data_IF_137318146517
#
_entry.id   IF_137318146517
#
_cell.length_a   1.000
_cell.length_b   1.000
_cell.length_c   1.000
_cell.angle_alpha   90.00
_cell.angle_beta   90.00
_cell.angle_gamma   90.00
#
_symmetry.space_group_name_H-M   'P 1'
#
loop_
_entity.id
_entity.type
_entity.pdbx_description
1 polymer ?
#
# COMPACT_ATOMS: atom_id res chain seq x y z
N UNK A 1 -19.50 -9.89 -14.10
CA UNK A 1 -18.52 -10.83 -13.15
C UNK A 1 -18.27 -9.97 -11.84
N UNK A 2 -17.60 -8.95 -11.97
CA UNK A 2 -16.91 -8.01 -10.09
C UNK A 2 -18.77 -7.57 -9.38
N UNK A 3 -19.37 -7.58 -10.18
CA UNK A 3 -20.79 -6.78 -9.46
C UNK A 3 -21.32 -8.05 -9.00
N UNK A 4 -21.03 -9.06 -10.16
CA UNK A 4 -21.72 -10.73 -9.61
C UNK A 4 -20.97 -10.88 -7.92
N UNK A 5 -19.42 -11.15 -8.03
CA UNK A 5 -19.21 -11.35 -7.42
C UNK A 5 -18.77 -10.24 -5.96
N UNK A 6 -19.40 -8.74 -6.29
CA UNK A 6 -19.27 -8.14 -5.00
C UNK A 6 -20.65 -8.71 -3.63
N UNK A 7 -21.66 -8.96 -4.51
CA UNK A 7 -22.82 -9.42 -4.05
C UNK A 7 -23.04 -10.65 -3.36
N UNK A 8 -21.63 -11.40 -3.32
CA UNK A 8 -21.97 -12.43 -3.07
C UNK A 8 -21.71 -12.59 -0.84
N UNK A 9 -22.58 -13.57 -0.58
CA UNK A 9 -21.73 -12.95 0.96
C UNK A 9 -20.32 -13.66 1.18
N UNK A 10 -19.80 -12.79 1.75
CA UNK A 10 -18.82 -12.47 2.30
C UNK A 10 -17.85 -14.01 2.75
N UNK A 11 -18.59 -14.87 3.28
CA UNK A 11 -17.68 -16.77 3.13
C UNK A 11 -17.42 -16.71 1.99
N UNK A 12 -18.40 -16.67 0.97
CA UNK A 12 -18.17 -17.04 -0.16
C UNK A 12 -17.14 -16.36 -1.19
N UNK A 13 -17.09 -15.05 -1.12
CA UNK A 13 -16.12 -14.31 -1.81
C UNK A 13 -14.75 -14.52 -1.17
N UNK A 14 -14.74 -14.94 0.01
CA UNK A 14 -13.44 -15.25 1.14
C UNK A 14 -12.72 -16.67 0.31
N UNK A 15 -13.98 -17.60 0.41
CA UNK A 15 -13.48 -19.11 -0.37
C UNK A 15 -13.24 -18.83 -1.69
N UNK A 16 -13.49 -18.34 -2.38
CA UNK A 16 -13.13 -18.47 -4.08
C UNK A 16 -12.33 -17.42 -4.10
N UNK A 17 -11.91 -15.90 -3.59
CA UNK A 17 -10.89 -14.97 -3.90
C UNK A 17 -9.86 -16.32 -2.99
N UNK A 18 -9.91 -17.43 -2.35
CA UNK A 18 -8.27 -17.81 -1.85
C UNK A 18 -8.12 -19.38 -2.98
N UNK A 19 -9.81 -19.35 -3.50
CA UNK A 19 -9.24 -20.89 -4.68
C UNK A 19 -8.29 -19.73 -5.79
N UNK A 20 -8.77 -18.47 -6.31
CA UNK A 20 -7.97 -17.81 -7.27
C UNK A 20 -6.67 -17.61 -6.90
N UNK A 21 -6.41 -17.19 -6.34
CA UNK A 21 -4.99 -16.95 -5.40
C UNK A 21 -4.24 -18.03 -5.45
N UNK A 22 -4.76 -19.36 -5.09
CA UNK A 22 -3.95 -20.59 -5.41
C UNK A 22 -3.92 -20.98 -7.19
N UNK A 23 -4.74 -20.56 -7.65
CA UNK A 23 -4.74 -20.49 -8.98
C UNK A 23 -4.02 -19.54 -10.18
N UNK A 24 -3.56 -18.28 -9.94
CA UNK A 24 -3.05 -17.43 -10.39
C UNK A 24 -1.58 -16.68 -9.30
N UNK A 25 -0.35 -16.67 -9.92
CA UNK A 25 0.29 -15.77 -9.16
C UNK A 25 -0.27 -14.00 -8.58
N UNK A 26 -0.08 -14.00 -7.50
CA UNK A 26 -0.70 -12.75 -6.90
C UNK A 26 -0.29 -11.46 -7.54
N UNK A 27 1.97 -11.12 -7.63
CA UNK A 27 1.97 -10.46 -8.44
C UNK A 27 1.41 -9.61 -9.59
N UNK A 28 0.80 -10.79 -10.63
CA UNK A 28 0.54 -10.79 -11.87
C UNK A 28 -1.19 -10.47 -12.07
N UNK A 29 -1.63 -11.21 -11.72
CA UNK A 29 -3.69 -11.27 -11.69
C UNK A 29 -3.93 -10.09 -11.33
N UNK A 30 -4.09 -9.28 -12.56
CA UNK A 30 -5.30 -8.32 -13.00
C UNK A 30 -6.71 -8.66 -12.60
N UNK A 31 -7.16 -9.65 -12.53
CA UNK A 31 -8.12 -10.06 -12.11
C UNK A 31 -8.45 -9.86 -10.00
N UNK A 32 -7.42 -10.44 -9.96
CA UNK A 32 -7.53 -10.64 -8.34
C UNK A 32 -7.18 -9.29 -7.86
N UNK A 33 -6.85 -8.01 -8.12
CA UNK A 33 -6.77 -6.79 -7.82
C UNK A 33 -7.98 -6.37 -7.70
N UNK A 34 -8.90 -6.50 -9.34
CA UNK A 34 -10.08 -5.87 -9.39
C UNK A 34 -10.89 -6.80 -8.19
N UNK A 35 -10.84 -8.02 -7.89
CA UNK A 35 -11.92 -8.73 -7.06
C UNK A 35 -11.69 -8.53 -5.43
N UNK A 36 -10.56 -8.12 -5.24
CA UNK A 36 -10.08 -7.40 -3.92
C UNK A 36 -10.48 -6.12 -3.83
N UNK A 37 -10.42 -4.92 -4.95
CA UNK A 37 -10.74 -3.71 -4.50
C UNK A 37 -12.15 -3.59 -4.82
N UNK A 38 -13.02 -5.04 -5.32
CA UNK A 38 -14.59 -4.49 -5.33
C UNK A 38 -15.26 -5.35 -3.94
N UNK A 39 -14.20 -5.96 -3.40
CA UNK A 39 -14.41 -6.76 -1.86
C UNK A 39 -14.12 -5.80 -0.27
N UNK A 40 -13.09 -4.93 -0.97
CA UNK A 40 -12.07 -4.64 0.34
C UNK A 40 -12.13 -2.98 0.39
N UNK A 41 -12.19 -2.54 -0.70
CA UNK A 41 -12.13 -0.72 -1.45
C UNK A 41 -10.81 -0.81 -1.43
N UNK A 42 -10.10 -1.23 -1.52
CA UNK A 42 -8.18 -1.20 -1.39
C UNK A 42 -7.42 -1.52 -2.74
N UNK A 43 -7.56 -0.43 -3.46
CA UNK A 43 -6.84 -0.39 -4.50
C UNK A 43 -4.93 -1.21 -4.61
N UNK A 44 -4.95 -2.00 -5.44
CA UNK A 44 -3.48 -2.24 -5.59
C UNK A 44 -2.90 -2.72 -6.94
N UNK A 45 -1.83 -1.88 -7.12
CA UNK A 45 -1.02 -1.84 -8.25
C UNK A 45 -0.29 -3.07 -9.22
N UNK A 46 -0.06 -3.18 -10.20
CA UNK A 46 0.92 -4.10 -10.59
C UNK A 46 1.89 -4.45 -10.48
N UNK A 47 2.16 -5.71 -10.08
CA UNK A 47 3.36 -5.93 -9.57
C UNK A 47 3.52 -6.20 -7.62
N UNK A 48 2.87 -5.67 -7.38
CA UNK A 48 2.78 -5.61 -5.87
C UNK A 48 2.04 -7.36 -5.44
N UNK A 49 2.64 -7.04 -3.92
CA UNK A 49 2.50 -8.55 -3.32
C UNK A 49 2.91 -8.69 -1.96
N UNK A 50 1.90 -9.63 -1.32
CA UNK A 50 1.76 -9.48 0.50
C UNK A 50 0.30 -8.14 0.52
N UNK A 51 -0.06 -7.59 -0.31
CA UNK A 51 -0.77 -6.93 0.26
C UNK A 51 -1.82 -7.16 0.29
N UNK A 52 -2.65 -8.45 -0.08
CA UNK A 52 -3.97 -9.13 0.14
C UNK A 52 -4.61 -9.94 1.37
N UNK A 53 -4.30 -9.03 1.92
CA UNK A 53 -4.56 -9.83 4.10
C UNK A 53 -5.72 -8.90 4.28
N UNK A 54 -7.15 -9.43 4.90
CA UNK A 54 -7.72 -8.43 5.07
C UNK A 54 -7.56 -7.85 6.68
N UNK A 55 -8.12 -6.59 6.84
CA UNK A 55 -7.99 -5.81 7.83
C UNK A 55 -6.26 -5.12 7.92
N UNK A 56 -5.58 -5.45 7.13
CA UNK A 56 -4.00 -5.36 6.62
C UNK A 56 -4.27 -3.55 6.63
N UNK A 57 -5.17 -3.43 5.38
CA UNK A 57 -5.25 -2.06 4.74
C UNK A 57 -6.43 -1.91 4.63
N UNK A 58 -7.29 -0.74 4.58
CA UNK A 58 -8.85 -0.43 4.66
C UNK A 58 -8.97 0.39 3.38
N UNK A 59 -10.93 0.51 3.46
CA UNK A 59 -11.43 0.58 2.46
C UNK A 59 -10.93 2.31 2.23
N UNK A 60 -10.45 2.18 0.72
CA UNK A 60 -9.61 3.75 0.17
C UNK A 60 -8.02 4.13 0.35
N UNK A 61 -7.49 2.76 0.75
CA UNK A 61 -5.89 2.63 0.77
C UNK A 61 -5.75 2.81 -0.88
N UNK A 62 -4.58 3.12 -0.57
CA UNK A 62 -3.40 2.80 -2.60
C UNK A 62 -2.49 2.37 -2.10
N UNK A 63 -2.08 1.47 -2.77
CA UNK A 63 -0.85 0.72 -2.72
C UNK A 63 -0.97 0.67 -4.72
N UNK A 64 0.65 1.39 -4.45
CA UNK A 64 1.00 1.39 -6.32
C UNK A 64 2.01 0.11 -6.70
N UNK A 65 2.14 0.49 -7.60
CA UNK A 65 2.57 -0.53 -7.98
C UNK A 65 4.03 -1.23 -7.76
N UNK A 66 4.75 -2.84 -8.11
CA UNK A 66 5.93 -3.22 -7.80
C UNK A 66 6.27 -2.95 -6.07
N UNK A 67 5.11 -3.01 -5.21
CA UNK A 67 5.73 -2.72 -3.76
C UNK A 67 5.92 -4.60 -3.35
N UNK A 68 6.84 -4.28 -2.29
CA UNK A 68 7.09 -5.77 -1.69
C UNK A 68 6.33 -5.67 0.04
N UNK A 69 5.17 -6.04 0.38
CA UNK A 69 4.53 -5.78 1.66
C UNK A 69 4.67 -7.31 2.32
N UNK A 70 5.06 -7.32 4.10
CA UNK A 70 5.39 -8.39 4.46
C UNK A 70 4.60 -8.75 5.11
N UNK A 71 4.50 -9.87 5.83
CA UNK A 71 3.18 -10.36 6.80
C UNK A 71 2.95 -9.41 8.16
N UNK A 72 1.42 -9.65 8.41
CA UNK A 72 1.81 -8.91 9.70
C UNK A 72 1.58 -7.10 9.58
N UNK A 73 1.59 -6.69 8.31
CA UNK A 73 1.20 -5.25 8.29
C UNK A 73 0.21 -4.38 8.63
N UNK A 74 -0.44 -3.66 9.50
CA UNK A 74 -1.16 -2.99 9.38
C UNK A 74 -1.75 -1.66 9.17
N UNK A 75 -2.27 -0.68 8.42
CA UNK A 75 -2.88 0.66 8.50
C UNK A 75 -4.05 0.74 9.88
N UNK A 76 -3.60 1.56 10.49
CA UNK A 76 -4.61 1.92 11.68
C UNK A 76 -5.98 3.32 11.11
N UNK A 77 -6.17 3.15 10.75
CA UNK A 77 -7.01 4.27 10.40
C UNK A 77 -7.46 5.54 11.25
N UNK A 78 -7.80 5.52 12.62
CA UNK A 78 -8.39 5.98 13.00
C UNK A 78 -7.92 6.12 14.50
N UNK A 79 -7.59 6.79 15.81
CA UNK A 79 -7.86 6.86 16.63
C UNK A 79 -8.92 7.12 18.05
N UNK A 80 -9.31 6.60 19.14
CA UNK A 80 -10.26 7.10 19.72
C UNK A 80 -10.15 8.62 19.98
N UNK A 81 -11.40 9.49 20.21
CA UNK A 81 -11.02 10.92 20.29
C UNK A 81 -10.54 10.87 21.57
N UNK A 82 -9.51 11.24 22.35
CA UNK A 82 -8.86 11.09 23.72
C UNK A 82 -9.04 12.62 24.10
N UNK A 83 -9.59 13.66 22.86
CA UNK A 83 -10.04 14.85 24.08
C UNK A 83 -11.50 15.14 24.67
N UNK A 84 -12.54 13.99 24.05
CA UNK A 84 -13.86 13.68 24.88
C UNK A 84 -13.51 13.26 26.40
N UNK A 85 -14.04 13.45 27.29
CA UNK A 85 -14.42 12.77 28.61
C UNK A 85 -14.66 11.34 28.98
N UNK A 86 -15.14 10.89 27.44
CA UNK A 86 -14.86 9.24 27.75
C UNK A 86 -15.10 9.22 26.04
N UNK A 87 -13.61 8.33 26.03
CA UNK A 87 -12.94 7.53 24.71
C UNK A 87 -14.33 6.39 24.31
N UNK A 88 -15.63 6.05 25.13
CA UNK A 88 -15.96 5.09 24.85
C UNK A 88 -16.44 5.05 22.62
N UNK A 89 -16.89 4.06 22.12
CA UNK A 89 -17.59 4.08 21.04
C UNK A 89 -19.25 4.53 20.72
N UNK A 90 -19.65 4.35 22.36
CA UNK A 90 -20.79 4.58 21.82
C UNK A 90 -21.31 5.98 21.91
N UNK A 91 -20.33 7.00 21.74
CA UNK A 91 -20.61 8.44 22.27
C UNK A 91 -20.28 8.44 20.53
N UNK A 92 -20.05 7.94 19.61
CA UNK A 92 -19.43 7.88 17.58
C UNK A 92 -19.57 7.19 16.62
N UNK A 93 -19.38 5.90 17.26
CA UNK A 93 -19.89 5.16 16.69
C UNK A 93 -21.24 4.70 16.12
N UNK A 94 -22.07 4.88 15.58
CA UNK A 94 -23.19 4.57 15.11
C UNK A 94 -23.85 3.03 15.49
N UNK A 95 -22.62 1.96 15.07
CA UNK A 95 -22.95 0.69 15.69
C UNK A 95 -23.70 0.32 16.87
N UNK A 96 -23.08 1.84 17.75
CA UNK A 96 -23.00 1.34 18.94
C UNK A 96 -24.02 2.60 19.77
N UNK A 97 -24.02 4.05 19.23
CA UNK A 97 -25.01 4.78 19.34
C UNK A 97 -26.73 4.63 18.85
N UNK A 98 -26.66 3.91 17.81
CA UNK A 98 -27.40 4.23 16.69
C UNK A 98 -28.03 5.64 16.42
N UNK A 99 -29.11 6.35 16.71
CA UNK A 99 -29.26 8.00 16.20
C UNK A 99 -28.44 8.75 17.26
N UNK A 100 -28.26 8.26 18.26
CA UNK A 100 -27.50 9.14 19.38
C UNK A 100 -26.38 9.53 18.61
N UNK A 101 -25.01 9.09 18.12
CA UNK A 101 -23.98 9.37 17.74
C UNK A 101 -24.28 10.39 16.86
N UNK A 102 -23.58 11.57 17.10
CA UNK A 102 -23.71 13.01 16.70
C UNK A 102 -22.74 13.16 15.07
N UNK A 103 -21.33 12.14 14.91
CA UNK A 103 -20.94 12.20 14.21
C UNK A 103 -19.70 10.85 14.05
N UNK A 104 -18.99 10.40 13.74
CA UNK A 104 -18.23 9.70 13.14
C UNK A 104 -16.72 9.87 13.36
N UNK A 105 -16.07 9.38 13.47
CA UNK A 105 -14.59 9.99 14.12
C UNK A 105 -13.65 9.53 12.73
N UNK A 106 -13.49 11.14 12.15
CA UNK A 106 -12.44 10.65 10.62
C UNK A 106 -11.38 9.80 10.35
N UNK A 107 -11.64 9.13 9.37
CA UNK A 107 -10.88 7.81 9.18
C UNK A 107 -9.86 8.35 7.96
N UNK A 108 -8.58 8.26 8.47
CA UNK A 108 -7.25 8.55 7.37
C UNK A 108 -7.10 7.15 5.95
N UNK A 109 -6.84 8.01 4.74
CA UNK A 109 -6.88 7.14 3.83
C UNK A 109 -5.28 7.08 3.68
N UNK A 110 -4.70 5.82 2.88
CA UNK A 110 -3.40 5.63 3.23
C UNK A 110 -2.87 5.65 1.76
N UNK A 111 -1.76 6.49 0.84
CA UNK A 111 -1.33 6.40 -0.20
C UNK A 111 0.09 5.82 -0.05
N UNK A 112 0.54 4.29 -0.59
CA UNK A 112 1.43 3.97 -0.77
C UNK A 112 2.33 4.12 -2.25
N UNK A 113 3.17 4.83 -2.43
CA UNK A 113 3.54 5.10 -3.58
C UNK A 113 3.92 3.31 -4.07
N UNK A 114 4.90 3.79 -5.44
CA UNK A 114 5.29 2.67 -6.24
C UNK A 114 6.88 2.07 -5.54
N UNK A 115 7.67 0.86 -6.12
CA UNK A 115 8.39 0.06 -5.97
C UNK A 115 9.27 0.75 -3.58
N UNK A 116 7.81 0.46 -3.06
CA UNK A 116 7.79 0.43 -1.45
C UNK A 116 7.99 -1.13 -1.25
N UNK A 117 8.89 -1.34 0.15
CA UNK A 117 9.31 -2.25 0.57
C UNK A 117 8.84 -2.32 2.13
N UNK A 118 8.08 -2.59 2.50
CA UNK A 118 7.58 -2.61 4.21
C UNK A 118 7.97 -4.11 4.92
N UNK A 119 8.58 -3.89 5.42
CA UNK A 119 9.05 -5.39 6.36
C UNK A 119 7.95 -5.96 7.02
N UNK A 120 7.93 -7.03 8.01
CA UNK A 120 7.07 -7.41 8.47
C UNK A 120 6.70 -7.01 9.99
N UNK A 121 5.62 -7.26 10.26
CA UNK A 121 5.26 -6.97 11.82
C UNK A 121 5.10 -4.99 11.86
N UNK A 122 5.10 -4.68 10.57
CA UNK A 122 5.09 -3.19 10.50
C UNK A 122 3.63 -2.66 11.14
N UNK A 123 3.46 -1.21 11.83
CA UNK A 123 2.13 -0.38 11.99
C UNK A 123 2.48 0.85 11.50
N UNK A 124 1.44 1.13 10.78
CA UNK A 124 1.15 2.68 10.08
C UNK A 124 0.02 3.38 10.78
N UNK A 125 0.26 3.84 11.62
CA UNK A 125 -0.67 4.98 12.31
C UNK A 125 -1.42 6.26 11.30
N UNK A 126 -2.85 6.30 11.91
CA UNK A 126 -3.37 7.44 11.21
C UNK A 126 -3.16 8.57 11.02
N UNK A 127 -1.89 9.25 11.80
CA UNK A 127 -1.51 10.49 11.11
C UNK A 127 -0.78 10.22 10.02
N UNK A 128 -0.53 9.12 9.48
CA UNK A 128 0.14 9.05 7.91
C UNK A 128 -0.98 8.72 6.77
N UNK A 129 -0.46 9.29 5.96
CA UNK A 129 -0.91 9.54 5.14
C UNK A 129 -0.56 9.48 3.34
N UNK A 130 1.01 9.61 3.78
CA UNK A 130 1.55 9.00 2.33
C UNK A 130 2.86 7.87 2.96
N UNK A 131 3.75 7.43 1.91
CA UNK A 131 4.53 6.60 2.10
C UNK A 131 5.30 6.75 0.29
N UNK A 132 6.47 7.74 0.53
CA UNK A 132 6.84 7.68 -1.25
C UNK A 132 7.49 7.00 -2.01
N UNK A 133 7.42 7.04 -2.75
CA UNK A 133 7.84 6.12 -4.15
C UNK A 133 9.49 5.58 -3.54
N UNK A 134 9.89 4.61 -3.67
CA UNK A 134 11.12 3.66 -3.38
C UNK A 134 11.14 3.66 -1.90
N UNK A 135 10.08 4.24 -0.87
CA UNK A 135 10.77 3.96 0.66
C UNK A 135 10.92 2.91 0.93
N UNK A 136 11.29 2.56 2.25
CA UNK A 136 11.95 1.12 2.50
C UNK A 136 11.33 1.39 4.38
N UNK A 137 10.45 0.60 4.67
CA UNK A 137 10.24 0.45 6.27
C UNK A 137 10.41 -0.92 7.01
N UNK A 138 11.61 -0.74 7.88
CA UNK A 138 12.44 -1.62 8.67
C UNK A 138 11.19 -2.65 8.87
N UNK A 139 11.48 -4.45 9.52
CA UNK A 139 10.46 -4.87 9.69
C UNK A 139 10.64 -4.71 11.77
N UNK A 140 8.85 -4.78 11.90
CA UNK A 140 8.84 -4.63 13.47
C UNK A 140 9.07 -2.55 13.84
N UNK A 141 8.71 -1.74 12.96
CA UNK A 141 8.55 -0.91 12.75
C UNK A 141 6.73 -0.03 13.23
N UNK A 142 6.87 1.02 13.84
CA UNK A 142 5.56 2.24 13.70
C UNK A 142 5.96 3.56 13.50
N UNK A 143 5.00 3.29 12.41
CA UNK A 143 5.33 4.71 11.49
C UNK A 143 4.30 5.18 11.61
N UNK A 144 4.68 6.91 12.21
CA UNK A 144 4.07 7.53 12.91
C UNK A 144 3.74 9.31 12.22
N UNK A 145 4.80 9.20 11.17
CA UNK A 145 4.55 10.42 9.87
C UNK A 145 4.76 9.70 8.79
N UNK A 146 4.51 10.65 7.75
CA UNK A 146 4.86 10.46 6.39
C UNK A 146 6.26 9.97 5.87
N UNK A 147 6.17 8.94 5.16
CA UNK A 147 7.80 9.01 4.84
C UNK A 147 8.10 9.49 3.50
N UNK A 148 9.21 10.46 3.27
CA UNK A 148 9.37 10.89 1.67
C UNK A 148 10.13 9.77 0.63
N UNK A 149 10.32 9.74 -0.67
CA UNK A 149 10.15 8.88 -1.57
C UNK A 149 12.08 8.49 -1.23
N UNK A 150 12.27 7.52 -1.46
CA UNK A 150 13.58 6.70 -1.12
C UNK A 150 14.46 7.04 -0.11
N UNK A 151 13.47 7.28 1.04
CA UNK A 151 13.92 6.93 2.25
C UNK A 151 14.18 5.62 2.84
N UNK A 152 14.61 5.03 3.72
CA UNK A 152 14.83 3.61 4.44
C UNK A 152 14.58 4.69 6.02
N UNK A 153 13.24 4.33 6.22
CA UNK A 153 12.56 4.15 8.61
C UNK A 153 12.89 3.21 8.87
N UNK A 154 13.03 2.79 10.38
CA UNK A 154 13.32 1.90 11.18
C UNK A 154 12.97 2.67 12.58
N UNK A 155 12.37 1.49 13.58
CA UNK A 155 12.46 1.35 14.37
C UNK A 155 10.85 1.75 15.47
N UNK A 156 10.59 2.17 16.55
CA UNK A 156 9.59 2.53 17.39
C UNK A 156 9.76 3.80 18.06
N UNK A 157 9.15 4.72 17.83
CA UNK A 157 8.72 4.97 16.71
C UNK A 157 9.50 5.20 15.36
N UNK A 158 9.18 4.53 13.96
CA UNK A 158 10.11 4.70 13.10
C UNK A 158 10.70 6.09 12.83
N UNK A 159 11.92 6.05 12.77
CA UNK A 159 13.03 7.35 12.37
C UNK A 159 13.68 6.90 10.79
N UNK A 160 14.08 8.17 10.38
CA UNK A 160 14.67 7.90 9.12
C UNK A 160 16.41 7.63 9.47
N UNK A 161 16.59 6.45 8.51
CA UNK A 161 18.11 5.86 8.66
C UNK A 161 18.40 6.54 7.97
N UNK A 162 18.18 6.77 7.01
CA UNK A 162 19.38 6.67 5.66
C UNK A 162 18.43 7.20 4.37
N UNK A 163 18.60 7.88 3.21
CA UNK A 163 18.31 7.88 1.69
C UNK A 163 18.58 6.41 1.44
N UNK A 164 18.13 6.22 0.23
CA UNK A 164 18.58 5.20 -0.66
C UNK A 164 19.28 5.69 -1.67
N UNK A 165 19.38 6.42 -2.35
CA UNK A 165 20.14 7.59 -3.23
C UNK A 165 20.34 9.25 -2.63
N UNK A 166 21.21 9.56 -3.37
CA UNK A 166 21.39 10.89 -3.63
C UNK A 166 20.27 11.64 -4.30
N UNK A 167 19.96 12.67 -3.79
CA UNK A 167 19.03 13.56 -4.87
C UNK A 167 18.77 13.37 -6.43
N UNK A 168 20.16 13.46 -6.90
CA UNK A 168 19.57 13.48 -8.27
C UNK A 168 19.29 12.49 -9.16
N UNK A 169 19.98 11.30 -8.18
CA UNK A 169 19.46 9.59 -8.60
C UNK A 169 18.13 9.53 -8.33
N UNK A 170 17.64 10.07 -7.18
CA UNK A 170 16.27 10.05 -6.65
C UNK A 170 15.19 10.83 -7.99
N UNK A 171 16.07 11.58 -7.98
CA UNK A 171 14.83 12.65 -9.06
C UNK A 171 14.99 12.05 -10.67
N UNK A 172 16.16 11.33 -10.87
CA UNK A 172 15.89 10.45 -12.23
C UNK A 172 15.10 9.61 -12.53
N UNK A 173 15.17 8.90 -11.00
CA UNK A 173 14.51 7.47 -11.18
C UNK A 173 12.93 7.94 -10.70
N UNK A 174 12.59 8.88 -10.44
CA UNK A 174 11.21 9.53 -10.02
C UNK A 174 10.65 10.03 -11.51
N UNK A 175 11.45 10.64 -12.13
CA UNK A 175 11.05 11.28 -14.01
C UNK A 175 11.12 10.10 -14.73
N UNK A 176 11.56 9.18 -14.16
CA UNK A 176 11.74 7.89 -15.54
C UNK A 176 10.45 7.03 -15.57
N UNK A 177 9.39 7.17 -14.39
CA UNK A 177 8.30 7.00 -14.17
C UNK A 177 8.02 5.09 -14.38
N UNK A 178 8.82 4.48 -14.08
CA UNK A 178 9.39 3.19 -14.70
C UNK A 178 8.36 2.14 -14.18
N UNK A 179 8.33 2.48 -13.17
CA UNK A 179 6.77 1.70 -12.50
C UNK A 179 5.52 1.30 -13.20
N UNK A 180 5.36 2.50 -14.13
CA UNK A 180 4.23 2.33 -15.07
C UNK A 180 4.40 1.00 -16.57
N UNK A 181 5.54 0.72 -16.54
CA UNK A 181 6.30 -0.10 -17.24
C UNK A 181 5.41 -1.79 -16.91
N UNK A 182 5.23 -2.38 -17.82
CA UNK A 182 4.59 -3.72 -17.67
C UNK A 182 5.79 -4.87 -17.67
N UNK A 183 5.78 -6.07 -17.16
CA UNK A 183 6.28 -6.56 -16.04
C UNK A 183 7.48 -7.64 -17.50
N UNK A 184 7.10 -7.47 -18.77
CA UNK A 184 7.80 -8.06 -19.36
C UNK A 184 8.26 -6.65 -20.31
N UNK A 185 8.08 -5.38 -19.93
CA UNK A 185 9.29 -4.27 -20.41
C UNK A 185 9.97 -3.96 -19.42
N UNK A 186 10.03 -4.05 -18.28
CA UNK A 186 10.56 -4.00 -16.95
C UNK A 186 12.10 -4.91 -17.05
N UNK A 187 11.71 -6.23 -17.80
CA UNK A 187 12.96 -7.63 -17.86
C UNK A 187 13.70 -7.01 -18.80
N UNK A 188 13.65 -6.11 -20.03
CA UNK A 188 14.61 -5.16 -20.59
C UNK A 188 15.33 -4.76 -20.09
N UNK A 189 15.18 -3.99 -18.65
CA UNK A 189 16.17 -3.29 -18.25
C UNK A 189 17.50 -3.75 -17.20
N UNK A 190 17.22 -5.58 -17.14
CA UNK A 190 17.71 -6.38 -16.50
C UNK A 190 19.04 -5.92 -16.56
N UNK A 191 20.16 -5.60 -17.67
CA UNK A 191 21.53 -5.65 -17.65
C UNK A 191 21.60 -3.79 -16.56
N UNK A 192 20.74 -2.98 -16.41
CA UNK A 192 21.00 -1.89 -16.50
C UNK A 192 20.82 -1.62 -14.78
N UNK A 193 19.76 -2.91 -13.86
CA UNK A 193 19.28 -2.80 -12.55
C UNK A 193 20.02 -2.11 -11.51
N UNK A 194 21.60 -3.12 -11.92
CA UNK A 194 22.59 -2.24 -10.34
C UNK A 194 23.27 -0.91 -10.65
N UNK A 195 22.71 -0.23 -11.94
CA UNK A 195 23.19 1.26 -11.66
C UNK A 195 21.78 2.14 -11.71
N UNK A 196 21.45 2.51 -11.07
CA UNK A 196 20.46 3.11 -10.79
C UNK A 196 19.98 4.51 -11.71
N UNK A 197 21.28 5.04 -12.52
CA UNK A 197 20.97 6.00 -13.08
C UNK A 197 20.81 5.74 -14.70
N UNK A 198 22.31 4.60 -14.86
CA UNK A 198 21.64 3.68 -16.18
C UNK A 198 20.05 3.07 -16.20
N UNK A 199 19.32 2.71 -15.21
CA UNK A 199 18.23 2.19 -15.21
C UNK A 199 17.28 2.90 -15.61
N UNK A 200 16.93 4.62 -14.91
CA UNK A 200 16.60 5.71 -14.96
C UNK A 200 16.54 5.71 -16.44
N UNK A 201 17.35 6.23 -17.07
CA UNK A 201 17.71 6.53 -18.34
C UNK A 201 17.18 5.16 -19.17
N UNK A 202 16.86 4.64 -19.29
CA UNK A 202 17.22 3.25 -19.91
C UNK A 202 15.16 2.97 -20.00
N UNK A 203 14.69 3.23 -18.64
CA UNK A 203 13.19 3.18 -18.37
C UNK A 203 12.37 4.35 -19.07
N UNK A 204 12.92 5.59 -19.42
CA UNK A 204 12.84 6.18 -19.75
C UNK A 204 12.39 6.60 -20.87
N UNK A 205 13.45 6.02 -21.50
CA UNK A 205 13.02 5.62 -22.74
C UNK A 205 12.34 4.52 -23.61
N UNK A 206 11.94 3.63 -22.42
CA UNK A 206 10.78 2.72 -23.41
C UNK A 206 10.03 3.66 -22.23
N UNK A 207 9.60 4.15 -21.49
CA UNK A 207 8.07 4.54 -21.10
C UNK A 207 7.78 5.65 -22.26
N UNK A 208 8.68 6.42 -22.74
CA UNK A 208 8.68 7.65 -23.76
C UNK A 208 8.01 6.65 -25.15
N UNK A 209 8.06 5.28 -25.30
CA UNK A 209 7.61 5.06 -26.62
C UNK A 209 6.68 4.10 -26.38
N UNK A 210 5.61 4.24 -25.46
CA UNK A 210 4.75 3.95 -24.87
C UNK A 210 3.60 4.92 -25.19
#
# INVERSE_FOLDING_TARGET
MLKIFACLPEVCRRVLFKIIKMAVHEWRSALLRRLWQASYGVEIGIGSYGCFHRGAFCPGDRIGNYCSIGANVWHLQANHPMDHGCMSPIFYLKEFAGNLAAVDIPRTKLEIGHDVWIGRDVKILSKVTHIGNGAVIGAGSVVTKNVEPYTVVAGNPAKVIRRRFDDETASLLEDSMWWTLEPEQLMKLQDAVNDPKAFAEAAKRLVGNC
#
